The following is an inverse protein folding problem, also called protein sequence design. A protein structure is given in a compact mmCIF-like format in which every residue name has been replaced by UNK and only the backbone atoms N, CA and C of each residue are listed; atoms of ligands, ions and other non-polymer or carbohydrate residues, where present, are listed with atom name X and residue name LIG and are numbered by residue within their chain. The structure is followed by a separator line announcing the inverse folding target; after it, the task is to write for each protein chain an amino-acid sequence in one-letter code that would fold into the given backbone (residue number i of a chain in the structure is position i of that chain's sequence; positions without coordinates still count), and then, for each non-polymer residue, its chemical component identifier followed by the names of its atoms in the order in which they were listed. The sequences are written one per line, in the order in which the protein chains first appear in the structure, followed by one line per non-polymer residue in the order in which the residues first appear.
data_IF_300298594861
#
_entry.id   IF_300298594861
#
_cell.length_a   1.000
_cell.length_b   1.000
_cell.length_c   1.000
_cell.angle_alpha   90.00
_cell.angle_beta   90.00
_cell.angle_gamma   90.00
#
_symmetry.space_group_name_H-M   'P 1'
#
loop_
_entity.id
_entity.type
_entity.pdbx_description
1 polymer ?
#
# COMPACT_ATOMS: atom_id res chain seq x y z
N UNK A 1 12.70 -20.88 -4.85
CA UNK A 1 11.21 -21.08 -4.31
C UNK A 1 10.81 -19.93 -5.81
N UNK A 2 9.51 -20.79 -5.58
CA UNK A 2 8.43 -20.49 -6.89
C UNK A 2 7.92 -19.32 -6.84
N UNK A 3 8.07 -18.54 -7.56
CA UNK A 3 7.51 -17.22 -7.18
C UNK A 3 6.71 -16.41 -8.40
N UNK A 4 5.40 -16.28 -8.04
CA UNK A 4 4.23 -15.85 -8.86
C UNK A 4 4.56 -13.85 -8.47
N UNK A 5 3.88 -13.10 -9.50
CA UNK A 5 3.66 -11.82 -9.02
C UNK A 5 2.36 -11.64 -9.77
N UNK A 6 1.74 -11.14 -8.52
CA UNK A 6 0.10 -10.25 -8.77
C UNK A 6 -0.25 -8.80 -9.13
N UNK A 7 -0.74 -8.27 -9.97
CA UNK A 7 -1.09 -7.10 -10.66
C UNK A 7 -2.72 -7.24 -10.62
N UNK A 8 -3.00 -5.66 -9.85
CA UNK A 8 -4.33 -5.37 -10.21
C UNK A 8 -4.84 -4.56 -11.18
N UNK A 9 -5.62 -4.62 -11.96
CA UNK A 9 -5.87 -3.78 -12.97
C UNK A 9 -7.08 -3.57 -12.58
N UNK A 10 -7.75 -2.02 -12.53
CA UNK A 10 -9.08 -1.21 -12.90
C UNK A 10 -8.94 -0.23 -13.90
N UNK A 11 -9.61 0.08 -15.15
CA UNK A 11 -9.29 0.57 -16.20
C UNK A 11 -8.36 1.39 -16.54
N UNK A 12 -7.27 0.31 -16.89
CA UNK A 12 -5.69 0.72 -16.99
C UNK A 12 -4.94 0.01 -17.44
N UNK A 13 -5.73 -0.82 -18.57
CA UNK A 13 -5.12 -1.58 -19.31
C UNK A 13 -3.72 -1.07 -19.47
N UNK A 14 -3.29 0.29 -20.10
CA UNK A 14 -2.26 0.76 -20.62
C UNK A 14 -1.05 0.62 -19.45
N UNK A 15 -1.02 1.02 -18.08
CA UNK A 15 0.02 1.07 -17.28
C UNK A 15 0.10 -0.55 -16.97
N UNK A 16 -1.32 -1.45 -16.68
CA UNK A 16 -0.86 -3.13 -16.18
C UNK A 16 -0.36 -3.25 -17.64
N UNK A 17 -0.35 -3.34 -18.47
CA UNK A 17 0.84 -3.76 -19.96
C UNK A 17 2.19 -3.49 -19.66
N UNK A 18 2.22 -2.24 -19.09
CA UNK A 18 3.85 -1.62 -19.10
C UNK A 18 4.58 -2.16 -17.68
N UNK A 19 3.70 -2.43 -16.78
CA UNK A 19 4.21 -2.83 -15.74
C UNK A 19 4.63 -4.44 -15.50
N UNK A 20 3.62 -4.87 -15.99
CA UNK A 20 3.05 -6.64 -16.23
C UNK A 20 4.94 -6.98 -17.51
N UNK A 21 4.61 -6.18 -18.66
CA UNK A 21 5.74 -6.53 -19.66
C UNK A 21 7.23 -6.55 -19.02
N UNK A 22 7.54 -5.42 -18.36
CA UNK A 22 8.68 -5.01 -17.40
C UNK A 22 9.02 -6.82 -16.67
N UNK A 23 7.90 -7.36 -15.73
CA UNK A 23 8.42 -8.37 -15.09
C UNK A 23 8.43 -9.54 -16.21
N UNK A 24 7.94 -9.66 -17.34
CA UNK A 24 7.93 -10.58 -17.95
C UNK A 24 9.34 -10.26 -18.89
N UNK A 25 9.56 -9.27 -19.54
CA UNK A 25 10.71 -9.10 -19.57
C UNK A 25 12.21 -9.32 -19.03
N UNK A 26 11.69 -9.63 -17.62
CA UNK A 26 12.87 -10.11 -16.21
C UNK A 26 13.34 -11.80 -16.37
N UNK A 27 12.10 -12.03 -16.84
CA UNK A 27 12.02 -13.63 -17.09
C UNK A 27 12.53 -14.57 -15.60
N UNK A 28 12.24 -14.12 -14.52
CA UNK A 28 12.38 -14.31 -13.11
C UNK A 28 10.93 -14.96 -12.23
N UNK A 29 10.02 -14.63 -12.39
CA UNK A 29 8.87 -15.23 -11.90
C UNK A 29 8.73 -16.01 -13.15
N UNK A 30 7.84 -17.02 -12.43
CA UNK A 30 7.03 -18.52 -12.35
C UNK A 30 6.16 -18.26 -12.86
N UNK A 31 5.01 -17.51 -12.63
CA UNK A 31 3.71 -17.37 -12.50
C UNK A 31 3.52 -15.31 -12.34
N UNK A 32 2.90 -15.37 -13.57
CA UNK A 32 2.90 -13.29 -13.63
C UNK A 32 0.77 -13.55 -14.08
N UNK A 33 0.16 -12.93 -12.64
CA UNK A 33 -1.33 -13.09 -12.70
C UNK A 33 -1.57 -11.70 -12.93
N UNK A 34 -2.09 -11.33 -13.61
CA UNK A 34 -2.97 -10.11 -13.48
C UNK A 34 -4.70 -10.04 -13.80
N UNK A 35 -5.06 -9.75 -11.97
CA UNK A 35 -6.33 -9.47 -12.10
C UNK A 35 -6.69 -8.22 -12.24
N UNK A 36 -8.21 -8.55 -13.23
CA UNK A 36 -8.91 -7.45 -13.57
C UNK A 36 -9.93 -7.14 -12.42
N UNK A 37 -10.25 -6.55 -12.06
CA UNK A 37 -10.84 -5.96 -10.61
C UNK A 37 -12.30 -5.82 -10.94
N UNK A 38 -13.30 -5.95 -12.00
CA UNK A 38 -14.17 -5.51 -12.88
C UNK A 38 -14.00 -4.36 -13.41
N UNK A 39 -13.31 -3.85 -14.17
CA UNK A 39 -12.94 -2.79 -15.07
C UNK A 39 -14.46 -2.64 -16.25
N UNK A 40 -14.92 -1.53 -16.36
CA UNK A 40 -16.22 -1.04 -17.15
C UNK A 40 -15.40 -0.99 -18.89
N UNK A 41 -14.30 -0.78 -18.81
CA UNK A 41 -13.98 -0.60 -20.46
C UNK A 41 -13.39 -1.72 -20.73
N UNK A 42 -12.85 -1.85 -22.10
CA UNK A 42 -12.42 -2.80 -22.89
C UNK A 42 -11.15 -3.70 -22.39
N UNK A 43 -10.95 -3.36 -20.96
CA UNK A 43 -9.57 -3.71 -20.26
C UNK A 43 -8.92 -5.32 -20.53
N UNK A 44 -9.86 -6.12 -20.08
CA UNK A 44 -9.68 -7.40 -20.14
C UNK A 44 -9.05 -8.33 -21.67
N UNK A 45 -9.96 -7.75 -22.53
CA UNK A 45 -9.58 -7.66 -24.33
C UNK A 45 -8.16 -7.81 -24.48
N UNK A 46 -7.66 -5.98 -23.63
CA UNK A 46 -6.70 -5.46 -24.27
C UNK A 46 -5.41 -6.33 -23.66
N UNK A 47 -5.75 -6.68 -22.45
CA UNK A 47 -4.56 -7.48 -21.44
C UNK A 47 -4.42 -8.33 -22.00
N UNK A 48 -5.58 -9.74 -22.10
CA UNK A 48 -5.27 -10.79 -22.92
C UNK A 48 -4.20 -11.13 -24.23
N UNK A 49 -4.70 -9.72 -25.14
CA UNK A 49 -3.92 -9.64 -26.29
C UNK A 49 -2.86 -9.11 -26.39
N UNK A 50 -2.70 -8.35 -25.06
CA UNK A 50 -0.75 -7.90 -25.07
C UNK A 50 0.15 -8.64 -24.42
N UNK A 51 -0.68 -9.48 -23.33
CA UNK A 51 0.20 -9.92 -22.18
C UNK A 51 -0.07 -11.79 -22.97
N UNK A 52 0.24 -12.46 -23.26
CA UNK A 52 -0.21 -13.60 -23.81
C UNK A 52 0.48 -14.78 -23.13
N UNK A 53 1.57 -14.14 -22.25
CA UNK A 53 2.58 -15.18 -21.37
C UNK A 53 1.95 -14.80 -19.99
N UNK A 54 0.86 -14.28 -19.38
CA UNK A 54 0.18 -13.59 -18.30
C UNK A 54 -1.01 -14.37 -18.18
N UNK A 55 -1.66 -14.83 -17.27
CA UNK A 55 -2.52 -15.34 -16.54
C UNK A 55 -3.61 -14.20 -16.45
N UNK A 56 -4.80 -14.07 -17.43
CA UNK A 56 -5.84 -12.68 -17.06
C UNK A 56 -6.38 -13.20 -16.35
N UNK A 57 -7.01 -13.00 -15.15
CA UNK A 57 -8.31 -13.49 -14.13
C UNK A 57 -9.13 -12.08 -13.90
N UNK A 58 -10.40 -12.43 -14.76
CA UNK A 58 -11.70 -10.96 -15.06
C UNK A 58 -12.58 -11.52 -13.45
N UNK A 59 -12.28 -10.57 -12.46
CA UNK A 59 -13.58 -10.69 -11.45
C UNK A 59 -14.75 -9.86 -12.24
N UNK A 60 -15.81 -10.25 -11.41
CA UNK A 60 -17.06 -10.00 -12.12
C UNK A 60 -16.98 -8.42 -10.96
N UNK A 61 -16.87 -7.76 -10.80
CA UNK A 61 -16.83 -6.60 -9.48
C UNK A 61 -15.72 -6.05 -9.17
N UNK A 62 -15.89 -4.46 -8.74
CA UNK A 62 -14.73 -4.03 -7.98
C UNK A 62 -14.76 -4.19 -6.78
N UNK A 63 -14.32 -5.08 -6.19
CA UNK A 63 -13.69 -5.32 -4.65
C UNK A 63 -12.76 -4.84 -3.91
N UNK A 64 -12.13 -3.55 -4.38
CA UNK A 64 -11.04 -2.95 -4.05
C UNK A 64 -9.83 -3.42 -4.42
N UNK A 65 -8.24 -3.23 -4.06
CA UNK A 65 -6.96 -3.83 -4.14
C UNK A 65 -6.90 -5.03 -3.26
N UNK A 66 -7.32 -4.89 -1.80
CA UNK A 66 -7.44 -6.17 -1.67
C UNK A 66 -8.08 -7.42 -1.73
N UNK A 67 -9.25 -7.08 -2.15
CA UNK A 67 -9.83 -8.22 -3.07
C UNK A 67 -9.00 -8.66 -4.28
N UNK A 68 -9.16 -7.68 -5.20
CA UNK A 68 -8.36 -7.93 -6.47
C UNK A 68 -7.00 -9.12 -6.25
N UNK A 69 -6.01 -8.44 -5.43
CA UNK A 69 -4.53 -8.94 -5.03
C UNK A 69 -5.11 -10.34 -4.15
N UNK A 70 -6.03 -10.83 -3.40
CA UNK A 70 -6.37 -12.30 -2.99
C UNK A 70 -6.71 -13.00 -3.94
N UNK A 71 -7.57 -12.48 -5.25
CA UNK A 71 -7.82 -13.20 -6.30
C UNK A 71 -6.84 -13.87 -7.13
N UNK A 72 -5.63 -12.67 -6.79
CA UNK A 72 -4.24 -13.52 -7.53
C UNK A 72 -3.32 -14.23 -6.80
N UNK A 73 -3.70 -13.80 -5.56
CA UNK A 73 -2.87 -14.71 -4.50
C UNK A 73 -3.45 -16.51 -4.38
N UNK A 74 -4.48 -16.84 -4.18
CA UNK A 74 -5.52 -17.62 -4.18
C UNK A 74 -5.29 -18.46 -5.86
N UNK A 75 -4.87 -17.67 -7.39
CA UNK A 75 -4.58 -18.09 -8.48
C UNK A 75 -3.25 -19.30 -8.70
N UNK A 76 -2.16 -18.77 -7.31
CA UNK A 76 -1.37 -19.78 -7.33
C UNK A 76 -0.70 -20.59 -6.37
N UNK A 77 -0.34 -21.65 -6.11
CA UNK A 77 0.06 -21.86 -5.08
C UNK A 77 2.30 -21.82 -4.78
N UNK A 78 2.86 -20.62 -5.47
CA UNK A 78 3.99 -20.35 -5.43
C UNK A 78 4.53 -20.12 -4.22
N UNK A 79 5.66 -20.40 -3.74
CA UNK A 79 6.08 -19.86 -1.81
C UNK A 79 6.04 -18.91 -1.90
N UNK A 80 6.57 -17.88 -2.90
CA UNK A 80 6.46 -16.42 -2.67
C UNK A 80 5.76 -15.71 -3.38
N UNK A 81 4.82 -14.52 -3.01
CA UNK A 81 3.88 -14.09 -3.81
C UNK A 81 4.60 -12.76 -3.88
N UNK A 82 4.63 -11.92 -4.87
CA UNK A 82 5.22 -10.64 -5.58
C UNK A 82 3.62 -9.85 -5.76
N UNK A 83 3.48 -9.02 -4.92
CA UNK A 83 2.33 -7.68 -5.24
C UNK A 83 3.25 -6.35 -6.11
N UNK A 84 2.78 -6.40 -7.17
CA UNK A 84 3.34 -4.89 -7.80
C UNK A 84 1.75 -4.20 -8.29
N UNK A 85 2.27 -2.90 -8.19
CA UNK A 85 1.10 -1.87 -8.59
C UNK A 85 1.06 -2.14 -9.94
N UNK A 86 -0.14 -1.69 -10.68
CA UNK A 86 -0.02 -1.82 -12.46
C UNK A 86 0.18 0.19 -12.71
N UNK A 87 0.30 0.85 -11.91
CA UNK A 87 1.07 1.91 -12.33
C UNK A 87 2.63 1.93 -11.33
N UNK A 88 3.43 0.56 -11.65
CA UNK A 88 4.49 1.08 -11.31
C UNK A 88 5.51 -0.34 -12.09
N UNK A 89 6.85 0.36 -12.34
CA UNK A 89 6.94 -0.10 -13.42
C UNK A 89 8.60 -0.70 -12.82
N UNK A 90 8.64 -1.54 -13.06
CA UNK A 90 10.17 -2.26 -12.25
C UNK A 90 10.97 -2.51 -12.89
N UNK A 91 12.50 -2.00 -12.35
CA UNK A 91 13.95 -2.01 -13.02
C UNK A 91 13.81 -3.63 -13.23
N UNK A 92 14.95 -3.69 -14.27
CA UNK A 92 15.62 -4.97 -14.33
C UNK A 92 16.05 -5.59 -13.09
N UNK A 93 15.69 -7.09 -12.59
CA UNK A 93 16.22 -7.74 -11.54
C UNK A 93 15.55 -7.37 -10.47
N UNK A 94 14.45 -6.85 -10.36
CA UNK A 94 13.06 -6.60 -9.43
C UNK A 94 12.93 -7.82 -8.79
N UNK A 95 12.31 -8.66 -9.39
CA UNK A 95 11.67 -9.70 -9.20
C UNK A 95 12.72 -10.61 -8.61
N UNK A 96 13.97 -11.00 -9.11
CA UNK A 96 15.01 -11.59 -9.05
C UNK A 96 15.27 -11.31 -7.25
N UNK A 97 15.73 -9.76 -7.11
CA UNK A 97 16.07 -9.47 -5.94
C UNK A 97 15.55 -9.30 -4.67
N UNK A 98 14.01 -9.21 -4.77
CA UNK A 98 12.79 -9.70 -3.88
C UNK A 98 12.64 -10.97 -3.48
N UNK A 99 13.02 -11.68 -4.26
CA UNK A 99 13.32 -13.46 -4.30
C UNK A 99 13.91 -13.47 -3.85
N UNK A 100 15.20 -13.10 -3.91
CA UNK A 100 16.26 -13.58 -3.51
C UNK A 100 17.00 -13.26 -2.04
N UNK A 101 16.54 -11.96 -1.76
CA UNK A 101 16.14 -11.51 0.06
C UNK A 101 15.99 -12.13 0.50
N UNK A 102 14.51 -12.76 0.07
CA UNK A 102 13.93 -13.20 0.55
C UNK A 102 13.57 -14.96 1.26
N UNK A 103 14.97 -15.67 0.24
CA UNK A 103 15.18 -16.24 0.46
C UNK A 103 16.63 -16.61 1.18
N UNK A 104 17.15 -15.33 1.20
CA UNK A 104 18.59 -15.47 2.20
C UNK A 104 17.88 -15.04 3.62
N UNK A 105 17.11 -13.77 3.95
CA UNK A 105 16.80 -14.24 5.27
C UNK A 105 16.45 -15.06 6.12
N UNK A 106 15.90 -14.77 7.16
CA UNK A 106 15.31 -16.09 8.48
C UNK A 106 14.18 -16.23 8.16
N UNK A 107 13.84 -17.44 8.92
CA UNK A 107 12.58 -18.09 8.18
C UNK A 107 11.23 -17.03 8.93
N UNK A 108 11.78 -15.94 9.75
CA UNK A 108 10.70 -15.23 10.64
C UNK A 108 10.58 -14.05 9.64
N UNK A 109 11.13 -14.33 8.73
CA UNK A 109 10.98 -13.00 7.36
C UNK A 109 10.15 -13.19 6.98
N UNK A 110 8.66 -12.59 6.72
CA UNK A 110 7.29 -12.58 6.21
C UNK A 110 7.36 -12.23 5.01
N UNK A 111 8.05 -10.68 4.74
CA UNK A 111 7.54 -10.04 3.66
C UNK A 111 8.82 -9.18 3.31
N UNK A 112 8.82 -9.03 2.42
CA UNK A 112 10.10 -7.71 1.85
C UNK A 112 9.41 -6.91 0.57
N UNK A 113 9.67 -5.91 1.32
CA UNK A 113 9.48 -4.28 0.61
C UNK A 113 10.65 -3.90 -0.29
N UNK A 114 10.02 -3.77 -1.33
CA UNK A 114 11.21 -2.75 -2.66
C UNK A 114 11.02 -1.39 -1.81
N UNK A 115 12.28 -1.11 -2.87
CA UNK A 115 12.48 0.55 -3.09
C UNK A 115 11.68 1.17 -4.00
N UNK A 116 10.79 1.59 -3.88
CA UNK A 116 9.66 2.90 -4.79
C UNK A 116 10.63 4.09 -4.60
N UNK A 117 10.31 4.07 -6.00
CA UNK A 117 11.41 6.14 -6.23
C UNK A 117 9.75 6.35 -7.40
N UNK A 118 10.08 8.03 -6.71
CA UNK A 118 8.68 8.82 -7.76
C UNK A 118 8.93 8.52 -9.00
N UNK A 119 7.96 8.26 -10.05
CA UNK A 119 8.19 8.39 -11.55
C UNK A 119 8.70 10.21 -11.93
N UNK A 120 9.92 10.03 -12.57
CA UNK A 120 10.26 11.36 -12.87
C UNK A 120 11.36 12.22 -12.26
N UNK A 121 11.53 13.25 -11.90
CA UNK A 121 12.38 14.16 -11.17
C UNK A 121 11.83 15.50 -10.68
N UNK A 122 11.69 15.76 -9.46
CA UNK A 122 11.23 16.16 -8.81
C UNK A 122 11.65 17.75 -8.11
N UNK A 123 11.29 18.69 -7.99
CA UNK A 123 12.10 19.92 -7.42
C UNK A 123 11.13 20.40 -6.23
N UNK A 124 11.46 21.41 -5.21
CA UNK A 124 10.82 22.01 -4.31
C UNK A 124 10.17 23.43 -4.81
N UNK A 125 8.62 23.06 -4.78
CA UNK A 125 7.95 24.65 -4.96
C UNK A 125 8.62 25.53 -3.77
N UNK A 126 8.80 27.06 -4.80
CA UNK A 126 9.05 28.13 -3.11
C UNK A 126 8.09 28.43 -2.77
N UNK A 127 8.09 28.99 -1.61
CA UNK A 127 7.03 29.47 -0.40
C UNK A 127 6.39 30.91 -1.50
N UNK A 128 5.33 30.42 -1.24
CA UNK A 128 4.39 31.72 -1.79
C UNK A 128 4.19 31.46 -3.71
N UNK A 129 4.74 30.47 -3.97
CA UNK A 129 4.54 30.32 -5.78
C UNK A 129 3.63 29.44 -6.01
N UNK A 130 2.65 29.72 -6.90
CA UNK A 130 2.15 29.43 -7.65
C UNK A 130 2.48 28.40 -8.52
N UNK A 131 1.85 26.86 -8.50
CA UNK A 131 2.43 26.05 -9.56
C UNK A 131 1.66 26.55 -10.49
N UNK A 132 2.37 26.35 -12.36
CA UNK A 132 1.78 26.20 -13.35
C UNK A 132 -0.10 25.24 -13.08
N UNK A 133 -0.54 25.71 -13.92
CA UNK A 133 -2.13 25.59 -14.11
C UNK A 133 -1.92 24.22 -14.56
N UNK A 134 -2.54 23.21 -14.02
CA UNK A 134 -2.33 21.45 -13.88
C UNK A 134 -1.07 20.62 -13.55
N UNK A 135 -0.22 21.48 -12.70
CA UNK A 135 1.13 21.19 -12.42
C UNK A 135 0.32 20.29 -11.16
N UNK A 136 1.23 19.11 -11.77
CA UNK A 136 1.15 17.82 -10.32
C UNK A 136 2.03 18.91 -8.94
N UNK A 137 0.90 18.85 -7.87
CA UNK A 137 1.91 19.13 -6.64
C UNK A 137 1.86 17.78 -5.49
N UNK A 138 2.95 17.53 -4.73
CA UNK A 138 2.54 16.59 -3.93
C UNK A 138 3.44 17.34 -2.49
N UNK A 139 2.98 16.94 -1.29
CA UNK A 139 3.85 17.46 -0.17
C UNK A 139 4.42 16.26 0.41
N UNK A 140 5.60 16.83 1.12
CA UNK A 140 6.28 15.35 1.97
C UNK A 140 5.82 15.62 3.44
N UNK A 141 6.40 15.31 4.11
CA UNK A 141 6.16 15.35 5.45
C UNK A 141 6.64 16.46 6.70
N UNK A 142 7.58 17.24 5.95
CA UNK A 142 7.56 18.73 6.41
C UNK A 142 6.29 19.64 5.62
N UNK A 143 5.25 19.01 4.89
CA UNK A 143 4.70 19.92 4.84
C UNK A 143 5.40 20.83 3.28
N UNK A 144 6.65 20.46 2.81
CA UNK A 144 7.07 20.96 1.57
C UNK A 144 6.20 20.73 0.22
N UNK A 145 5.83 21.65 -0.79
CA UNK A 145 5.71 21.66 -1.75
C UNK A 145 6.43 21.01 -3.03
N UNK A 146 6.05 19.95 -3.33
CA UNK A 146 6.90 19.22 -4.29
C UNK A 146 6.47 19.20 -5.89
N UNK A 147 7.25 19.74 -7.16
CA UNK A 147 6.57 19.78 -8.80
C UNK A 147 8.11 18.78 -9.28
N UNK A 148 6.96 18.63 -10.27
CA UNK A 148 7.72 17.42 -11.32
C UNK A 148 8.47 18.84 -12.07
N UNK A 149 10.06 18.71 -12.42
CA UNK A 149 10.99 19.29 -12.74
C UNK A 149 12.01 18.46 -13.49
N UNK A 150 12.72 18.75 -15.33
CA UNK A 150 13.61 18.35 -15.54
C UNK A 150 14.80 18.70 -15.15
N UNK A 151 15.01 19.53 -14.41
CA UNK A 151 16.28 19.71 -13.41
C UNK A 151 16.39 18.97 -12.18
N UNK A 152 15.60 18.30 -11.63
CA UNK A 152 15.09 17.93 -10.28
C UNK A 152 15.70 17.01 -9.97
N UNK A 153 15.14 16.42 -8.68
CA UNK A 153 16.27 15.09 -8.41
C UNK A 153 15.02 13.92 -8.22
N UNK A 154 15.93 12.87 -8.41
CA UNK A 154 15.06 11.33 -8.30
C UNK A 154 14.45 11.44 -6.50
N UNK A 155 13.23 10.84 -6.49
CA UNK A 155 12.91 11.00 -4.90
C UNK A 155 11.97 9.36 -4.56
N UNK A 156 12.50 9.01 -3.25
CA UNK A 156 12.04 8.13 -2.82
C UNK A 156 10.47 8.25 -3.07
N UNK A 157 9.61 7.57 -3.17
CA UNK A 157 7.99 6.78 -2.83
C UNK A 157 8.29 6.55 -1.64
N UNK A 158 8.64 5.51 -1.47
CA UNK A 158 8.68 4.36 -0.12
C UNK A 158 9.81 3.55 -0.26
N UNK A 159 10.16 3.30 0.98
CA UNK A 159 10.90 2.05 1.85
C UNK A 159 10.00 1.17 2.25
N UNK A 160 8.86 1.04 2.23
CA UNK A 160 7.94 0.16 3.47
C UNK A 160 6.95 1.50 4.03
N UNK A 161 6.25 0.70 5.21
CA UNK A 161 5.49 1.14 5.53
C UNK A 161 6.03 1.65 6.94
N UNK A 162 5.66 2.64 7.66
CA UNK A 162 6.19 3.33 9.21
C UNK A 162 4.49 3.58 9.65
N UNK A 163 4.61 3.25 10.78
CA UNK A 163 3.00 3.51 11.12
C UNK A 163 3.37 4.75 12.58
N UNK A 164 2.79 5.74 12.56
CA UNK A 164 3.38 6.37 13.61
C UNK A 164 2.70 6.68 15.26
N UNK A 165 3.25 7.59 16.26
CA UNK A 165 2.43 6.99 17.39
C UNK A 165 0.71 7.20 17.56
N UNK A 166 0.11 7.91 16.58
CA UNK A 166 -1.11 8.49 16.19
C UNK A 166 -1.91 7.02 15.85
N UNK A 167 -1.38 5.96 14.57
CA UNK A 167 -1.82 4.80 14.27
C UNK A 167 -1.87 5.64 12.51
N UNK A 168 -1.22 6.63 12.38
CA UNK A 168 -1.31 6.87 10.98
C UNK A 168 0.18 5.67 10.29
N UNK A 169 -0.72 4.90 9.11
CA UNK A 169 0.27 4.28 8.43
C UNK A 169 0.79 4.78 7.38
N UNK A 170 2.02 5.12 6.59
CA UNK A 170 2.40 6.29 5.64
C UNK A 170 3.71 5.50 5.15
N UNK A 171 4.03 5.84 3.98
CA UNK A 171 5.06 5.69 3.52
C UNK A 171 6.60 6.22 4.01
N UNK A 172 7.47 5.15 4.21
CA UNK A 172 8.26 5.78 5.32
C UNK A 172 9.34 6.17 4.19
N UNK A 173 10.33 7.16 4.52
CA UNK A 173 11.15 7.87 3.58
C UNK A 173 10.33 8.57 2.17
N UNK A 174 9.19 9.24 2.56
CA UNK A 174 8.42 9.90 1.44
C UNK A 174 9.14 11.33 1.16
N UNK A 175 9.61 11.07 -0.27
CA UNK A 175 10.17 12.34 -0.80
C UNK A 175 11.59 12.53 -0.07
N UNK A 176 12.48 11.86 0.45
CA UNK A 176 13.79 11.33 0.98
C UNK A 176 14.61 11.43 -0.57
N UNK A 177 16.02 11.20 -0.22
CA UNK A 177 16.33 11.35 -1.29
C UNK A 177 17.18 9.99 -1.87
N UNK A 178 17.24 9.35 -3.10
CA UNK A 178 17.30 8.52 -3.63
C UNK A 178 18.39 7.50 -3.56
N UNK A 179 19.48 7.93 -2.70
CA UNK A 179 20.80 7.54 -2.30
C UNK A 179 20.44 7.21 -0.65
N UNK A 180 19.23 7.71 0.14
CA UNK A 180 19.27 7.17 1.37
C UNK A 180 19.77 6.10 1.74
N UNK A 181 20.50 5.66 2.74
CA UNK A 181 20.25 4.49 3.17
C UNK A 181 19.11 4.00 4.41
N UNK A 182 18.17 3.28 4.13
CA UNK A 182 17.40 2.86 4.59
C UNK A 182 17.44 1.61 5.73
N UNK A 183 17.06 1.43 6.91
CA UNK A 183 17.33 0.41 7.51
C UNK A 183 16.42 -0.72 7.29
N UNK A 184 16.83 -1.75 7.26
CA UNK A 184 16.58 -3.51 6.99
C UNK A 184 15.56 -3.61 7.79
N UNK A 185 15.20 -3.41 8.59
CA UNK A 185 13.90 -3.88 9.71
C UNK A 185 12.95 -2.79 9.11
N UNK A 186 11.65 -2.83 8.49
CA UNK A 186 10.38 -1.93 8.60
C UNK A 186 9.55 -2.78 9.13
N UNK A 187 8.33 -1.78 9.40
CA UNK A 187 7.35 -2.09 10.50
C UNK A 187 6.48 -2.99 9.74
N UNK A 188 6.22 -2.12 8.31
CA UNK A 188 5.10 -3.22 7.13
C UNK A 188 6.17 -3.25 5.88
N UNK A 189 4.93 -3.94 4.70
CA UNK A 189 6.02 -3.94 3.53
C UNK A 189 4.74 -2.51 2.76
N UNK A 190 4.78 -2.63 1.74
CA UNK A 190 3.97 -1.34 0.71
C UNK A 190 3.12 -2.65 -0.35
N UNK A 191 2.18 -2.89 -0.41
CA UNK A 191 1.17 -3.48 -1.22
C UNK A 191 1.42 -3.22 -2.76
N UNK A 192 2.72 -2.33 -3.07
CA UNK A 192 2.71 -1.87 -4.47
C UNK A 192 4.28 -2.32 -4.63
N UNK A 193 4.73 -2.87 -4.21
CA UNK A 193 6.07 -3.29 -4.50
C UNK A 193 6.59 -4.16 -3.27
N UNK A 194 6.39 -5.34 -3.26
CA UNK A 194 6.83 -6.31 -1.84
C UNK A 194 6.59 -7.64 -2.18
N UNK A 195 7.39 -8.60 -1.44
CA UNK A 195 7.37 -10.20 -1.80
C UNK A 195 6.68 -10.27 -0.43
N UNK A 196 5.95 -12.10 -0.29
CA UNK A 196 5.13 -12.41 0.43
C UNK A 196 5.49 -13.38 0.74
N UNK A 197 6.09 -14.15 1.68
CA UNK A 197 6.39 -15.73 2.47
C UNK A 197 4.29 -16.27 2.40
N UNK A 198 4.37 -17.33 1.42
CA UNK A 198 3.21 -17.78 1.41
C UNK A 198 3.09 -18.70 2.86
N UNK A 199 3.97 -19.07 3.41
CA UNK A 199 3.76 -20.01 5.07
C UNK A 199 3.00 -18.15 5.65
N UNK A 200 3.60 -17.29 5.70
CA UNK A 200 3.42 -16.22 6.29
C UNK A 200 1.95 -16.04 6.18
N UNK A 201 1.59 -15.87 5.02
CA UNK A 201 -0.17 -15.66 4.55
C UNK A 201 -0.84 -17.11 5.16
N UNK A 202 -0.49 -18.13 4.84
CA UNK A 202 -1.00 -19.60 5.93
C UNK A 202 -1.17 -18.75 7.07
N UNK A 203 -0.71 -18.57 7.65
CA UNK A 203 -0.57 -18.48 9.36
C UNK A 203 -1.35 -17.00 9.70
N UNK A 204 -1.45 -16.31 8.75
CA UNK A 204 -2.37 -15.23 9.44
C UNK A 204 -3.31 -14.83 8.87
N UNK A 205 -3.35 -15.12 7.35
CA UNK A 205 -4.11 -15.06 6.70
C UNK A 205 -4.06 -13.75 5.04
N UNK A 206 -4.61 -13.58 4.39
CA UNK A 206 -4.84 -12.80 3.27
C UNK A 206 -5.12 -11.54 3.75
N UNK A 207 -4.76 -10.14 2.85
CA UNK A 207 -5.47 -9.04 2.94
C UNK A 207 -6.76 -9.00 3.81
N UNK A 208 -6.89 -7.82 4.21
CA UNK A 208 -9.14 -7.60 4.59
C UNK A 208 -9.54 -6.72 3.67
N UNK A 209 -10.06 -7.98 2.97
CA UNK A 209 -11.32 -7.47 1.85
C UNK A 209 -12.16 -5.96 2.58
N UNK A 210 -12.47 -6.15 3.58
CA UNK A 210 -13.08 -4.88 4.15
C UNK A 210 -12.99 -3.68 4.43
N UNK A 211 -11.41 -3.58 4.28
CA UNK A 211 -11.35 -2.47 3.96
C UNK A 211 -11.04 -1.85 2.49
N UNK A 212 -11.05 -2.77 1.73
CA UNK A 212 -11.39 -2.38 0.35
C UNK A 212 -9.99 -1.73 -0.46
N UNK A 213 -9.61 -0.77 0.09
CA UNK A 213 -8.24 0.06 -0.28
C UNK A 213 -7.99 1.05 0.56
N UNK A 214 -6.35 1.17 0.91
CA UNK A 214 -5.72 1.58 1.57
C UNK A 214 -5.83 1.16 2.98
N UNK A 215 -4.57 0.82 4.08
CA UNK A 215 -4.59 0.29 5.04
C UNK A 215 -4.21 -1.16 5.01
N UNK A 216 -4.55 -1.61 3.88
CA UNK A 216 -4.60 -3.36 3.78
C UNK A 216 -3.58 -4.18 4.02
N UNK A 217 -2.30 -3.33 3.76
CA UNK A 217 -0.71 -3.35 3.84
C UNK A 217 -0.16 -3.48 5.27
N UNK A 218 -1.00 -2.01 5.33
CA UNK A 218 -0.69 -1.80 7.12
C UNK A 218 -1.20 -2.97 8.13
N UNK A 219 -2.96 -3.35 7.70
CA UNK A 219 -2.90 -3.94 8.42
C UNK A 219 -2.74 -5.23 8.73
N UNK A 220 -2.36 -6.12 7.62
CA UNK A 220 -1.39 -7.02 7.32
C UNK A 220 0.02 -7.27 7.81
N UNK A 221 0.35 -5.87 7.97
CA UNK A 221 1.67 -6.06 8.91
C UNK A 221 1.69 -6.27 10.42
N UNK A 222 0.26 -5.56 10.97
CA UNK A 222 0.03 -5.35 12.24
C UNK A 222 -0.25 -6.95 12.91
N UNK A 223 -0.53 -7.99 11.85
CA UNK A 223 -1.19 -8.87 11.87
C UNK A 223 0.28 -9.69 11.87
N UNK A 224 1.64 -10.10 11.19
CA UNK A 224 2.47 -10.61 10.59
C UNK A 224 3.06 -9.81 12.14
N UNK A 225 3.37 -8.93 12.91
CA UNK A 225 4.47 -8.74 14.04
C UNK A 225 3.47 -9.05 14.92
N UNK A 226 2.65 -8.85 14.86
CA UNK A 226 2.30 -9.74 15.94
C UNK A 226 1.78 -11.36 16.28
N UNK A 227 2.06 -11.68 15.45
CA UNK A 227 2.29 -13.31 15.29
C UNK A 227 4.09 -13.48 15.12
N UNK A 228 4.90 -12.32 15.55
CA UNK A 228 6.16 -12.60 15.83
C UNK A 228 6.47 -12.75 14.30
N UNK A 229 6.13 -12.65 13.06
CA UNK A 229 7.00 -12.52 12.07
C UNK A 229 7.95 -11.02 11.88
N UNK A 230 8.93 -10.68 10.99
CA UNK A 230 9.74 -9.47 10.32
C UNK A 230 9.02 -9.04 9.40
N UNK A 231 9.41 -7.62 8.50
CA UNK A 231 9.50 -7.26 7.75
C UNK A 231 10.52 -6.30 7.31
N UNK A 232 11.34 -6.90 5.86
CA UNK A 232 12.51 -6.72 5.20
C UNK A 232 12.28 -5.23 4.08
N UNK A 233 13.50 -4.93 4.05
CA UNK A 233 13.72 -3.79 3.18
C UNK A 233 14.67 -4.25 2.34
N UNK A 234 14.30 -4.50 0.85
CA UNK A 234 15.35 -5.07 0.16
C UNK A 234 15.80 -3.33 -0.92
N UNK A 235 16.84 -3.05 -0.72
CA UNK A 235 17.19 -2.18 -1.44
C UNK A 235 17.60 -1.95 -2.99
N UNK A 236 18.06 -3.33 -3.34
CA UNK A 236 18.29 -3.64 -4.41
C UNK A 236 16.79 -3.62 -5.98
N UNK A 237 15.69 -3.53 -5.06
CA UNK A 237 14.61 -4.54 -5.57
C UNK A 237 14.14 -2.94 -5.82
N UNK A 238 14.31 -2.61 -6.90
CA UNK A 238 13.61 -0.99 -7.34
C UNK A 238 12.35 -0.95 -8.53
N UNK A 239 11.62 0.19 -7.86
CA UNK A 239 10.57 0.08 -9.04
C UNK A 239 9.99 1.79 -8.90
N UNK A 240 10.07 2.28 -10.61
CA UNK A 240 9.57 3.56 -10.42
C UNK A 240 7.77 3.59 -10.12
N UNK A 241 7.30 4.52 -9.81
CA UNK A 241 6.17 4.79 -9.40
C UNK A 241 5.20 5.77 -9.44
N UNK A 242 4.57 5.67 -10.62
CA UNK A 242 3.60 7.16 -10.97
C UNK A 242 2.34 6.95 -10.08
N UNK A 243 3.01 7.43 -8.46
CA UNK A 243 1.89 7.94 -7.93
C UNK A 243 0.82 8.51 -7.75
N UNK A 244 -0.31 8.01 -7.47
CA UNK A 244 -1.49 7.91 -8.20
C UNK A 244 -2.36 8.35 -9.33
N UNK A 245 -1.49 7.87 -10.66
CA UNK A 245 -2.11 7.94 -11.96
C UNK A 245 -3.51 7.17 -11.92
N UNK A 246 -3.79 6.00 -11.23
CA UNK A 246 -4.94 5.24 -10.57
C UNK A 246 -5.81 5.73 -10.15
N UNK A 247 -5.78 6.19 -8.89
CA UNK A 247 -6.60 6.55 -8.13
C UNK A 247 -7.31 7.76 -7.56
N UNK A 248 -6.40 9.32 -8.02
CA UNK A 248 -6.22 10.81 -7.75
C UNK A 248 -6.19 10.75 -6.17
N UNK A 249 -5.18 11.45 -5.82
CA UNK A 249 -4.44 11.86 -4.21
C UNK A 249 -5.88 12.75 -3.60
N UNK A 250 -6.54 12.76 -3.97
CA UNK A 250 -7.88 13.47 -3.36
C UNK A 250 -9.47 12.96 -3.55
N UNK A 251 -9.43 11.92 -4.16
CA UNK A 251 -10.85 11.35 -4.44
C UNK A 251 -11.50 11.08 -2.97
N UNK A 252 -12.95 11.46 -2.98
CA UNK A 252 -13.62 10.90 -2.09
C UNK A 252 -13.48 9.82 -1.46
N UNK A 253 -13.18 8.53 -2.31
CA UNK A 253 -12.91 7.53 -2.20
C UNK A 253 -11.69 7.45 -0.78
N UNK A 254 -10.63 7.99 -1.73
CA UNK A 254 -9.42 8.24 -0.98
C UNK A 254 -9.67 8.90 0.61
N UNK A 255 -10.37 9.90 0.76
CA UNK A 255 -10.36 10.68 2.12
C UNK A 255 -11.26 10.09 2.85
N UNK A 256 -12.28 8.85 2.94
CA UNK A 256 -12.77 8.31 3.26
C UNK A 256 -12.55 7.36 3.79
N UNK A 257 -12.03 6.35 3.00
CA UNK A 257 -11.15 5.36 3.30
C UNK A 257 -10.32 5.45 4.21
N UNK A 258 -9.26 6.62 3.86
CA UNK A 258 -8.19 6.89 4.61
C UNK A 258 -8.71 6.83 6.14
N UNK A 259 -9.70 7.96 6.31
CA UNK A 259 -10.49 8.31 7.88
C UNK A 259 -10.95 7.09 8.51
N UNK A 260 -11.53 6.38 7.73
CA UNK A 260 -12.14 4.98 8.14
C UNK A 260 -11.37 4.24 8.55
N UNK A 261 -10.38 3.77 7.93
CA UNK A 261 -8.87 2.31 8.01
C UNK A 261 -8.57 2.74 9.20
N UNK A 262 -8.08 3.79 9.11
CA UNK A 262 -7.13 4.30 10.29
C UNK A 262 -7.90 3.82 11.83
N UNK A 263 -8.79 4.29 11.91
CA UNK A 263 -9.48 4.14 12.88
C UNK A 263 -9.83 2.44 13.25
N UNK A 264 -10.19 2.02 12.29
CA UNK A 264 -10.85 0.72 12.07
C UNK A 264 -9.36 -0.13 12.62
N UNK A 265 -8.12 0.27 11.68
CA UNK A 265 -6.91 -0.68 12.04
C UNK A 265 -6.25 -0.41 13.41
N UNK A 266 -5.89 0.43 13.65
CA UNK A 266 -6.11 1.08 15.17
C UNK A 266 -6.67 0.42 16.00
N UNK A 267 -8.25 0.31 15.59
CA UNK A 267 -9.09 -0.32 16.58
C UNK A 267 -8.62 -1.84 17.22
N UNK A 268 -8.41 -2.66 15.84
CA UNK A 268 -8.10 -4.03 16.02
C UNK A 268 -6.43 -4.62 16.02
N UNK A 269 -5.87 -3.38 16.20
CA UNK A 269 -4.46 -3.78 16.50
C UNK A 269 -3.86 -3.34 17.07
N UNK A 270 -3.68 -1.85 17.74
CA UNK A 270 -2.98 -0.72 18.57
C UNK A 270 -3.23 -0.95 19.76
N UNK A 271 -2.98 -0.66 20.81
CA UNK A 271 -2.75 -0.18 22.11
C UNK A 271 -4.32 0.64 22.11
N UNK A 272 -4.83 1.19 23.47
CA UNK A 272 -5.87 1.84 23.34
C UNK A 272 -5.39 3.51 23.54
N UNK A 273 -4.17 3.83 24.37
CA UNK A 273 -3.92 4.82 24.11
C UNK A 273 -3.72 5.46 22.24
N UNK A 274 -3.02 4.82 21.49
CA UNK A 274 -2.91 5.18 19.69
C UNK A 274 -4.57 4.62 19.23
N UNK A 275 -5.44 3.90 20.17
CA UNK A 275 -6.87 3.74 19.45
C UNK A 275 -7.85 5.56 19.52
N UNK A 276 -7.61 5.55 20.98
CA UNK A 276 -7.80 6.86 21.42
C UNK A 276 -6.99 7.74 20.42
N UNK A 277 -5.50 8.38 20.24
CA UNK A 277 -5.12 9.41 19.88
C UNK A 277 -5.52 9.03 17.89
N UNK A 278 -5.75 8.33 17.46
CA UNK A 278 -6.19 8.30 15.89
C UNK A 278 -7.74 8.63 15.96
N UNK A 279 -8.82 8.16 16.79
CA UNK A 279 -9.89 8.67 16.79
C UNK A 279 -9.97 9.93 17.25
N UNK A 280 -9.32 10.76 18.06
CA UNK A 280 -9.39 11.65 18.46
C UNK A 280 -9.25 12.91 17.28
N UNK A 281 -7.80 12.37 16.76
CA UNK A 281 -7.44 13.32 15.62
C UNK A 281 -8.09 13.59 14.45
N UNK A 282 -8.62 12.24 14.38
CA UNK A 282 -9.47 12.23 13.09
C UNK A 282 -10.68 13.18 13.11
N UNK A 283 -11.53 13.34 14.62
CA UNK A 283 -12.59 13.78 14.62
C UNK A 283 -12.38 15.45 14.70
N UNK A 284 -11.70 15.88 15.10
CA UNK A 284 -10.47 16.86 15.42
C UNK A 284 -10.42 17.73 13.93
N UNK A 285 -9.90 16.74 13.24
CA UNK A 285 -9.50 17.40 11.78
C UNK A 285 -11.04 17.51 11.27
N UNK A 286 -12.17 16.49 10.97
CA UNK A 286 -13.22 16.83 10.35
C UNK A 286 -14.16 17.98 11.16
N UNK A 287 -13.68 18.30 12.02
CA UNK A 287 -15.07 19.58 13.21
C UNK A 287 -14.19 20.75 12.49
N UNK A 288 -12.52 20.55 12.52
CA UNK A 288 -11.97 21.98 12.05
C UNK A 288 -12.12 22.01 10.50
N UNK A 289 -12.40 21.37 9.48
CA UNK A 289 -12.64 21.36 8.54
C UNK A 289 -14.04 22.01 7.99
N UNK A 290 -14.68 21.81 9.08
CA UNK A 290 -16.32 21.91 9.00
C UNK A 290 -16.20 24.05 9.23
N UNK A 291 -15.66 24.08 10.44
CA UNK A 291 -15.20 25.90 11.08
C UNK A 291 -14.59 26.76 10.01
N UNK A 292 -13.84 25.96 9.27
CA UNK A 292 -12.48 26.66 8.88
C UNK A 292 -13.67 27.31 6.77
N UNK A 293 -14.27 26.34 7.10
CA UNK A 293 -15.34 26.38 5.97
C UNK A 293 -14.34 25.89 4.61
N UNK A 294 -13.33 25.95 4.10
CA UNK A 294 -12.11 26.07 3.63
C UNK A 294 -11.99 24.29 3.27
N UNK A 295 -12.58 23.47 3.41
CA UNK A 295 -12.84 21.97 3.09
C UNK A 295 -14.00 21.09 3.32
N UNK A 296 -15.21 21.65 3.60
CA UNK A 296 -16.32 21.49 4.16
C UNK A 296 -16.85 19.82 3.48
N UNK A 297 -16.56 19.63 2.13
CA UNK A 297 -16.95 18.03 1.83
C UNK A 297 -15.72 17.46 2.20
N UNK A 298 -14.39 17.47 2.39
CA UNK A 298 -13.73 16.70 2.79
C UNK A 298 -14.06 16.70 4.30
N UNK A 299 -14.16 16.99 5.20
CA UNK A 299 -14.69 17.24 6.83
C UNK A 299 -16.29 16.28 6.44
N UNK A 300 -17.10 16.32 5.89
CA UNK A 300 -18.16 15.66 5.57
C UNK A 300 -17.85 14.19 5.70
N UNK A 301 -17.10 13.99 4.68
CA UNK A 301 -16.14 12.61 4.44
C UNK A 301 -15.47 12.20 5.73
N UNK A 302 -14.97 12.69 6.56
CA UNK A 302 -14.46 12.15 7.51
C UNK A 302 -15.13 11.80 8.43
N UNK A 303 -16.10 13.05 8.75
CA UNK A 303 -17.32 12.81 9.80
C UNK A 303 -18.21 11.48 9.36
N UNK A 304 -18.57 11.12 8.53
CA UNK A 304 -19.12 10.39 7.49
C UNK A 304 -18.86 8.67 7.95
N UNK A 305 -16.88 8.87 7.86
CA UNK A 305 -16.12 7.77 8.46
C UNK A 305 -16.27 7.14 9.89
N UNK A 306 -16.20 8.51 10.53
CA UNK A 306 -16.06 8.15 11.86
C UNK A 306 -17.75 7.90 12.55
N UNK A 307 -18.88 8.13 11.46
CA UNK A 307 -20.25 7.83 11.48
C UNK A 307 -20.16 5.93 11.41
N UNK A 308 -19.75 5.83 10.13
CA UNK A 308 -19.58 3.88 9.53
C UNK A 308 -18.68 3.54 10.81
N UNK A 309 -17.66 3.94 11.22
CA UNK A 309 -17.01 3.36 12.34
C UNK A 309 -17.85 2.99 13.94
N UNK A 310 -18.46 4.15 14.18
CA UNK A 310 -19.34 3.65 14.81
C UNK A 310 -20.23 3.33 15.01
N UNK A 311 -21.46 3.07 14.04
CA UNK A 311 -22.11 1.84 13.64
C UNK A 311 -22.21 0.67 13.95
N UNK A 312 -20.74 0.48 13.47
CA UNK A 312 -19.70 -1.17 12.92
C UNK A 312 -18.95 -1.59 14.64
N UNK A 313 -19.10 -0.04 15.49
CA UNK A 313 -17.92 -0.98 16.54
C UNK A 313 -18.43 -1.84 17.11
N UNK A 314 -19.38 -2.77 17.36
CA UNK A 314 -19.49 -3.97 17.64
C UNK A 314 -18.39 -4.90 17.04
N UNK A 315 -18.68 -4.96 15.79
CA UNK A 315 -18.25 -6.02 14.98
C UNK A 315 -16.65 -5.60 15.02
N UNK A 316 -16.11 -4.42 15.29
CA UNK A 316 -14.49 -4.17 15.40
C UNK A 316 -14.05 -5.00 16.71
N UNK A 317 -14.67 -4.55 17.75
CA UNK A 317 -14.41 -5.02 18.81
C UNK A 317 -14.76 -6.43 19.26
N UNK A 318 -15.02 -7.02 18.44
CA UNK A 318 -15.36 -8.84 18.49
C UNK A 318 -13.73 -9.25 17.74
N UNK A 319 -13.27 -8.58 16.15
CA UNK A 319 -12.43 -9.01 15.53
C UNK A 319 -11.68 -8.36 16.89
N UNK A 320 -11.11 -6.91 17.69
CA UNK A 320 -9.95 -6.94 18.52
C UNK A 320 -9.84 -8.27 19.46
N UNK A 321 -11.01 -9.42 19.90
CA UNK A 321 -11.25 -9.68 20.80
C UNK A 321 -10.36 -10.73 19.74
N UNK A 322 -10.67 -11.07 18.73
CA UNK A 322 -10.08 -12.62 17.66
C UNK A 322 -8.92 -12.46 17.71
N UNK A 323 -8.36 -11.28 17.52
CA UNK A 323 -6.86 -10.56 17.01
C UNK A 323 -5.90 -10.63 18.49
N UNK A 324 -6.55 -10.47 19.68
CA UNK A 324 -6.17 -10.56 20.83
C UNK A 324 -5.99 -12.28 21.07
N UNK A 325 -6.82 -13.01 20.57
CA UNK A 325 -6.61 -14.55 20.88
C UNK A 325 -5.29 -15.39 20.19
N UNK A 326 -5.40 -14.60 18.93
CA UNK A 326 -4.80 -15.30 17.86
C UNK A 326 -3.23 -14.59 18.11
N UNK A 327 -2.68 -13.36 18.77
CA UNK A 327 -2.12 -12.96 18.63
C UNK A 327 -0.63 -13.85 19.66
N UNK A 328 0.85 -13.65 19.16
CA UNK A 328 1.72 -14.61 20.37
C UNK A 328 2.61 -13.11 20.77
N UNK A 329 2.43 -12.07 19.95
CA UNK A 329 3.28 -11.15 20.65
C UNK A 329 2.84 -9.79 21.11
N UNK A 330 2.42 -9.16 22.45
CA UNK A 330 1.78 -8.34 22.66
C UNK A 330 1.47 -7.16 22.07
N UNK A 331 0.55 -6.48 22.08
CA UNK A 331 0.09 -4.84 21.12
C UNK A 331 1.19 -4.30 21.76
N UNK A 332 1.55 -3.77 23.15
CA UNK A 332 2.47 -2.76 23.57
C UNK A 332 4.18 -2.62 22.32
N UNK A 333 4.25 -4.00 22.52
CA UNK A 333 5.75 -4.40 21.59
C UNK A 333 6.06 -4.48 20.32
N UNK A 334 4.54 -4.27 19.62
CA UNK A 334 4.60 -4.21 18.25
C UNK A 334 4.30 -2.51 18.06
N UNK A 335 3.85 -1.65 19.17
CA UNK A 335 3.41 -0.09 18.62
C UNK A 335 4.36 -0.10 18.21
N UNK A 336 4.63 0.70 17.39
CA UNK A 336 5.94 2.12 17.30
C UNK A 336 5.77 3.55 17.63
N UNK A 337 4.98 3.53 18.52
CA UNK A 337 4.55 4.85 19.08
C UNK A 337 4.85 4.55 20.55
N UNK A 338 5.42 3.22 20.70
CA UNK A 338 5.55 3.38 22.35
C UNK A 338 7.04 3.15 23.04
#
# INVERSE_FOLDING_TARGET
MRTAVVVVNWNRADLTTAAVRAVLDEGTADDVIVVDNGSSDDSVAVLRQALPDATVVARGDNGGFAAGANTGIRHTDADVVVLLNNDAVPAPGFVAALRDHLAHAGPEVAAVTGRIVLAGRWTVLPAGAEPAPDARVLRDHDGRRWTPSADGEVRLNSTGVRVDRDGNGMDRDWFAPVDRVADVDVFGFSGGASALRRTALDDVGLLDESLFMYYEDTELAWRLRRRGWRVEHATDAVVEHDHSASSGVQSDLFVFRNARNRIVVALWHAPWPTVARATVRTLVRGLRGLATGRTRREARLVLAAFADVAETLPVHLARRLRETRRASVPRRRVDPGA
#
